data_IF_537250576727
#
_entry.id   IF_537250576727
#
_cell.length_a   1.000
_cell.length_b   1.000
_cell.length_c   1.000
_cell.angle_alpha   90.00
_cell.angle_beta   90.00
_cell.angle_gamma   90.00
#
_symmetry.space_group_name_H-M   'P 1'
#
loop_
_entity.id
_entity.type
_entity.pdbx_description
1 polymer ?
#
# COMPACT_ATOMS: atom_id res chain seq x y z
N UNK A 1 -48.07 -1.95 -13.82
CA UNK A 1 -47.18 -0.58 -13.63
C UNK A 1 -45.72 -1.51 -13.94
N UNK A 2 -44.63 -1.58 -14.71
CA UNK A 2 -43.87 -1.75 -15.10
C UNK A 2 -42.90 -1.17 -14.22
N UNK A 3 -42.09 -1.63 -13.34
CA UNK A 3 -40.64 -1.36 -13.00
C UNK A 3 -39.71 -1.79 -13.40
N UNK A 4 -39.11 -0.79 -14.19
CA UNK A 4 -37.70 -0.49 -14.95
C UNK A 4 -36.95 -0.17 -13.62
N UNK A 5 -35.96 -1.19 -13.47
CA UNK A 5 -34.84 -1.17 -13.10
C UNK A 5 -33.85 -0.68 -13.79
N UNK A 6 -33.14 0.58 -13.21
CA UNK A 6 -32.35 1.32 -14.03
C UNK A 6 -30.68 0.61 -13.64
N UNK A 7 -30.44 -0.57 -14.43
CA UNK A 7 -29.06 -1.09 -14.19
C UNK A 7 -27.63 0.03 -14.75
N UNK A 8 -27.66 0.88 -13.63
CA UNK A 8 -26.35 2.04 -14.04
C UNK A 8 -25.26 0.97 -14.22
N UNK A 9 -25.11 0.70 -15.40
CA UNK A 9 -23.39 0.34 -15.83
C UNK A 9 -22.20 1.60 -15.89
N UNK A 10 -21.60 1.71 -14.37
CA UNK A 10 -20.59 2.41 -14.16
C UNK A 10 -19.79 1.50 -14.60
N UNK A 11 -18.97 1.95 -16.16
CA UNK A 11 -18.04 1.69 -17.05
C UNK A 11 -17.19 2.62 -15.95
N UNK A 12 -16.02 2.32 -15.05
CA UNK A 12 -14.86 2.36 -14.69
C UNK A 12 -14.08 2.91 -15.99
N UNK A 13 -13.54 4.23 -16.32
CA UNK A 13 -13.04 5.02 -16.89
C UNK A 13 -11.62 4.47 -16.89
N UNK A 14 -10.75 3.80 -17.15
CA UNK A 14 -9.52 3.83 -16.92
C UNK A 14 -8.66 4.77 -16.89
N UNK A 15 -8.26 5.23 -15.75
CA UNK A 15 -7.36 5.81 -15.81
C UNK A 15 -5.76 6.16 -16.29
N UNK A 16 -5.10 7.12 -16.75
CA UNK A 16 -3.95 6.63 -17.43
C UNK A 16 -3.11 7.15 -15.88
N UNK A 17 -2.20 6.70 -15.80
CA UNK A 17 -0.93 6.80 -15.06
C UNK A 17 -0.23 8.01 -15.15
N UNK A 18 -0.23 8.62 -14.01
CA UNK A 18 0.89 9.56 -13.91
C UNK A 18 1.94 9.71 -14.62
N UNK A 19 2.82 10.51 -15.63
CA UNK A 19 3.90 10.42 -15.88
C UNK A 19 4.82 10.25 -15.02
N UNK A 20 5.65 8.97 -15.19
CA UNK A 20 7.11 8.60 -14.53
C UNK A 20 7.84 9.76 -14.90
N UNK A 21 9.18 10.73 -13.33
CA UNK A 21 9.88 11.35 -13.94
C UNK A 21 11.16 10.32 -13.80
N UNK A 22 11.20 9.23 -12.90
CA UNK A 22 11.99 8.05 -12.38
C UNK A 22 11.61 6.63 -12.32
N UNK A 23 12.35 5.85 -12.16
CA UNK A 23 12.20 4.45 -11.65
C UNK A 23 12.20 4.81 -9.92
N UNK A 24 12.43 5.44 -9.38
CA UNK A 24 12.37 5.96 -7.90
C UNK A 24 11.00 6.36 -7.71
N UNK A 25 9.88 6.87 -8.47
CA UNK A 25 8.69 7.39 -8.12
C UNK A 25 7.93 5.87 -8.04
N UNK A 26 8.28 4.59 -8.44
CA UNK A 26 7.82 3.33 -8.21
C UNK A 26 8.31 2.69 -6.89
N UNK A 27 7.58 1.33 -6.51
CA UNK A 27 8.02 0.53 -5.41
C UNK A 27 8.35 -0.79 -6.59
N UNK A 28 9.68 -1.22 -6.82
CA UNK A 28 10.14 -2.15 -7.76
C UNK A 28 10.67 -3.59 -7.01
N UNK A 29 10.10 -4.62 -7.27
CA UNK A 29 10.37 -5.84 -6.83
C UNK A 29 11.08 -6.88 -8.17
N UNK A 30 11.76 -7.34 -7.71
CA UNK A 30 12.69 -8.68 -9.03
C UNK A 30 11.17 -10.15 -8.22
N UNK A 31 11.08 -10.53 -9.26
CA UNK A 31 10.42 -12.22 -8.98
C UNK A 31 11.57 -13.12 -9.18
N UNK A 32 11.79 -14.05 -8.58
CA UNK A 32 12.84 -15.50 -8.87
C UNK A 32 11.93 -16.47 -8.97
N UNK A 33 12.39 -17.46 -9.39
CA UNK A 33 11.51 -18.83 -9.62
C UNK A 33 12.79 -19.79 -8.74
N UNK A 34 11.77 -20.63 -7.50
CA UNK A 34 12.83 -21.47 -6.49
C UNK A 34 13.85 -21.48 -7.06
N UNK A 35 15.10 -21.30 -6.92
CA UNK A 35 16.43 -21.91 -6.86
C UNK A 35 17.22 -20.98 -8.35
N UNK A 36 16.65 -20.43 -9.28
CA UNK A 36 16.40 -19.61 -10.11
C UNK A 36 17.79 -18.07 -10.20
N UNK A 37 18.68 -18.47 -10.23
CA UNK A 37 19.50 -17.14 -9.72
C UNK A 37 19.04 -15.76 -10.97
N UNK A 38 18.29 -16.29 -11.96
CA UNK A 38 17.85 -15.29 -12.33
C UNK A 38 16.02 -15.05 -12.48
N UNK A 39 16.18 -13.42 -11.96
CA UNK A 39 14.66 -12.78 -11.95
C UNK A 39 13.72 -13.34 -13.06
N UNK A 40 12.57 -14.28 -12.88
CA UNK A 40 11.20 -13.89 -13.87
C UNK A 40 10.61 -13.47 -14.06
N UNK A 41 10.15 -12.43 -13.46
CA UNK A 41 10.07 -10.87 -13.65
C UNK A 41 10.13 -9.96 -12.67
N UNK A 42 9.52 -8.38 -13.08
CA UNK A 42 9.62 -7.70 -12.52
C UNK A 42 8.33 -6.90 -12.26
N UNK A 43 8.08 -6.79 -11.15
CA UNK A 43 6.79 -6.41 -10.90
C UNK A 43 6.78 -4.94 -9.76
N UNK A 44 5.93 -4.01 -9.98
CA UNK A 44 6.30 -2.55 -10.11
C UNK A 44 4.66 -2.10 -9.72
N UNK A 45 4.73 -1.10 -8.40
CA UNK A 45 3.29 -0.37 -8.39
C UNK A 45 3.99 1.33 -7.90
N UNK A 46 3.47 2.42 -7.89
CA UNK A 46 2.88 3.35 -7.96
C UNK A 46 1.92 3.43 -7.47
N UNK A 47 2.18 4.31 -6.03
CA UNK A 47 0.68 4.87 -5.34
C UNK A 47 0.89 6.69 -5.06
N UNK A 48 -0.12 7.03 -5.65
CA UNK A 48 -0.35 8.43 -5.92
C UNK A 48 -0.21 9.36 -4.88
N UNK A 49 -0.20 10.55 -4.42
CA UNK A 49 -0.66 11.16 -3.28
C UNK A 49 -2.84 11.23 -2.73
N UNK A 50 -2.86 10.70 -3.42
CA UNK A 50 -4.74 10.41 -3.95
C UNK A 50 -4.90 9.08 -3.28
N UNK A 51 -3.98 8.25 -3.09
CA UNK A 51 -4.04 6.74 -2.94
C UNK A 51 -4.26 5.98 -4.29
N UNK A 52 -4.27 6.38 -5.18
CA UNK A 52 -4.71 5.37 -6.24
C UNK A 52 -3.22 4.53 -6.90
N UNK A 53 -3.30 3.48 -6.89
CA UNK A 53 -2.86 2.56 -7.23
C UNK A 53 -2.33 2.15 -8.69
N UNK A 54 -1.12 1.88 -9.03
CA UNK A 54 -1.47 2.09 -10.44
C UNK A 54 -0.04 0.31 -10.17
N UNK A 55 -0.63 -0.85 -11.32
CA UNK A 55 0.75 -1.65 -10.95
C UNK A 55 1.11 -2.22 -12.24
N UNK A 56 2.25 -2.88 -12.56
CA UNK A 56 2.65 -3.32 -13.89
C UNK A 56 3.77 -4.59 -13.57
N UNK A 57 4.07 -5.39 -14.31
CA UNK A 57 4.73 -6.74 -14.56
C UNK A 57 5.25 -6.66 -16.01
N UNK A 58 6.73 -7.08 -15.84
CA UNK A 58 7.27 -7.14 -17.24
C UNK A 58 8.36 -8.32 -16.93
N UNK A 59 8.39 -9.37 -18.06
CA UNK A 59 9.09 -10.48 -18.23
C UNK A 59 10.81 -10.75 -18.80
N UNK A 60 11.38 -9.35 -18.03
CA UNK A 60 12.11 -8.83 -18.57
C UNK A 60 13.52 -8.96 -17.38
N UNK A 61 14.58 -8.71 -17.74
CA UNK A 61 16.13 -8.39 -16.53
C UNK A 61 15.54 -7.41 -16.02
N UNK A 62 15.73 -6.63 -14.87
CA UNK A 62 15.72 -5.12 -14.45
C UNK A 62 16.62 -4.29 -15.01
N UNK A 63 17.41 -4.58 -15.30
CA UNK A 63 18.33 -3.83 -16.09
C UNK A 63 18.29 -3.21 -17.80
N UNK A 64 17.45 -4.29 -17.90
CA UNK A 64 16.78 -3.95 -19.32
C UNK A 64 15.80 -3.33 -19.79
N UNK A 65 14.77 -2.83 -18.73
CA UNK A 65 13.97 -2.18 -18.90
C UNK A 65 14.06 -0.77 -18.90
N UNK A 66 13.50 0.20 -19.76
CA UNK A 66 13.62 1.55 -19.85
C UNK A 66 12.32 2.41 -19.02
N UNK A 67 12.27 3.43 -18.82
CA UNK A 67 11.15 4.20 -18.54
C UNK A 67 10.26 4.40 -18.62
N UNK A 68 10.33 3.94 -19.97
CA UNK A 68 8.70 3.72 -21.15
C UNK A 68 8.20 2.74 -21.25
N UNK A 69 9.10 1.72 -20.86
CA UNK A 69 8.47 0.35 -20.72
C UNK A 69 7.94 0.27 -19.64
N UNK A 70 8.52 0.46 -18.51
CA UNK A 70 7.69 0.99 -17.31
C UNK A 70 6.37 2.04 -17.41
N UNK A 71 6.65 2.82 -17.51
CA UNK A 71 5.34 3.69 -17.91
C UNK A 71 4.04 3.18 -18.61
N UNK A 72 4.37 2.37 -19.76
CA UNK A 72 3.31 1.83 -20.92
C UNK A 72 2.74 0.68 -20.22
N UNK A 73 3.20 0.18 -19.36
CA UNK A 73 2.78 -1.33 -18.35
C UNK A 73 1.73 -0.76 -17.46
N UNK A 74 2.12 0.50 -16.56
CA UNK A 74 1.29 0.84 -15.70
C UNK A 74 -0.03 0.82 -16.28
N UNK A 75 -0.74 -0.06 -15.25
CA UNK A 75 -2.13 -0.16 -15.46
C UNK A 75 -3.01 -0.07 -13.77
N UNK A 76 -3.87 0.78 -13.90
CA UNK A 76 -4.86 1.65 -12.63
C UNK A 76 -5.28 0.37 -12.13
N UNK A 77 -4.93 0.00 -11.05
CA UNK A 77 -5.58 -1.34 -10.13
C UNK A 77 -7.17 -0.59 -9.34
N UNK A 78 -8.29 -1.29 -9.42
CA UNK A 78 -9.18 -0.71 -9.08
C UNK A 78 -9.56 -0.49 -7.27
N UNK A 79 -9.69 0.09 -6.90
CA UNK A 79 -10.08 0.25 -5.00
C UNK A 79 -10.42 -0.87 -4.41
N UNK A 80 -11.50 -1.79 -4.82
CA UNK A 80 -12.07 -2.68 -4.60
C UNK A 80 -11.10 -3.87 -4.06
N UNK A 81 -9.85 -3.98 -5.48
CA UNK A 81 -8.82 -4.79 -4.71
C UNK A 81 -7.86 -4.62 -3.64
N UNK A 82 -8.19 -3.29 -3.35
CA UNK A 82 -7.15 -2.81 -2.32
C UNK A 82 -7.11 -2.72 -1.29
N UNK A 83 -8.15 -1.34 -1.13
CA UNK A 83 -8.56 -0.51 -0.16
C UNK A 83 -9.73 -1.18 0.39
N UNK A 84 -10.23 -1.94 1.90
CA UNK A 84 -11.56 -2.40 2.07
C UNK A 84 -12.59 -1.00 2.14
N UNK A 85 -13.96 -1.10 2.14
CA UNK A 85 -14.98 -0.68 2.81
C UNK A 85 -15.31 -0.74 4.69
N UNK A 86 -15.09 0.38 5.48
CA UNK A 86 -15.72 0.25 6.84
C UNK A 86 -17.03 -0.43 6.45
N UNK A 87 -16.98 -1.98 7.55
CA UNK A 87 -17.77 -2.36 7.78
C UNK A 87 -19.37 -1.74 8.51
N UNK A 88 -19.97 -2.51 8.07
CA UNK A 88 -22.24 -1.80 8.64
C UNK A 88 -21.58 -1.90 9.93
N UNK A 89 -22.31 -0.47 10.96
CA UNK A 89 -22.49 -0.65 11.79
C UNK A 89 -20.79 -0.59 12.89
N UNK A 90 -19.53 -0.64 11.76
CA UNK A 90 -18.56 0.05 12.64
C UNK A 90 -18.44 1.08 12.42
N UNK A 91 -17.71 1.84 13.72
CA UNK A 91 -17.44 3.05 13.48
C UNK A 91 -15.43 3.05 13.93
N UNK A 92 -14.83 3.30 13.10
CA UNK A 92 -13.68 3.42 13.14
C UNK A 92 -12.90 4.70 13.38
N UNK A 93 -11.85 5.15 14.01
CA UNK A 93 -11.26 6.49 14.57
C UNK A 93 -10.31 6.78 12.69
N UNK A 94 -10.47 7.94 12.24
CA UNK A 94 -10.21 8.49 11.31
C UNK A 94 -8.76 9.31 12.16
N UNK A 95 -7.83 9.38 10.72
CA UNK A 95 -6.86 10.04 11.10
C UNK A 95 -7.18 12.09 10.92
N UNK A 96 -6.49 12.68 11.91
CA UNK A 96 -6.69 13.82 11.33
C UNK A 96 -6.07 14.11 10.33
N UNK A 97 -6.83 14.67 8.95
CA UNK A 97 -6.76 15.33 7.52
C UNK A 97 -4.73 15.89 7.58
N UNK A 98 -4.43 16.79 8.56
CA UNK A 98 -3.17 17.37 8.48
C UNK A 98 -1.87 16.25 8.82
N UNK A 99 -2.61 14.95 8.95
CA UNK A 99 -1.01 14.17 9.20
C UNK A 99 -0.58 13.83 7.50
N UNK A 100 0.43 14.16 7.53
CA UNK A 100 0.80 13.70 5.95
C UNK A 100 2.86 12.99 6.52
N UNK A 101 3.09 12.30 5.23
CA UNK A 101 4.40 11.65 5.36
C UNK A 101 5.28 11.84 5.97
N UNK A 102 4.95 13.02 6.37
CA UNK A 102 6.54 14.24 7.56
C UNK A 102 6.45 13.85 8.38
N UNK A 103 4.85 14.42 9.06
CA UNK A 103 4.57 14.63 10.33
C UNK A 103 3.94 13.22 11.17
N UNK A 104 3.39 12.22 10.03
CA UNK A 104 3.36 10.39 10.52
C UNK A 104 3.99 9.80 9.98
N UNK A 105 3.82 8.11 10.05
CA UNK A 105 4.30 7.33 9.36
C UNK A 105 2.61 6.97 8.97
N UNK A 106 2.59 7.02 7.83
CA UNK A 106 1.87 6.75 7.01
C UNK A 106 1.57 4.30 6.37
N UNK A 107 1.65 4.45 7.17
CA UNK A 107 1.41 2.57 6.50
C UNK A 107 0.42 2.65 5.49
N UNK A 108 1.09 2.28 3.71
CA UNK A 108 0.23 1.60 2.65
C UNK A 108 0.01 0.32 2.89
N UNK A 109 -0.82 -0.15 2.20
CA UNK A 109 -1.04 -1.71 1.69
C UNK A 109 0.07 -2.04 1.29
N UNK A 110 0.83 -3.44 1.60
CA UNK A 110 1.98 -4.14 0.93
C UNK A 110 1.67 -4.79 -0.07
N UNK A 111 1.94 -4.66 -1.34
CA UNK A 111 1.59 -4.85 -2.55
C UNK A 111 2.86 -5.83 -3.09
N UNK A 112 3.89 -6.00 -2.28
CA UNK A 112 5.58 -7.02 -3.08
C UNK A 112 4.84 -8.09 -3.63
N UNK A 113 3.70 -8.47 -3.42
CA UNK A 113 2.95 -10.17 -3.97
C UNK A 113 1.56 -9.79 -4.72
N UNK A 114 1.27 -8.54 -5.20
CA UNK A 114 -0.21 -8.42 -5.84
C UNK A 114 -0.55 -8.95 -6.94
N UNK A 115 0.22 -9.60 -7.76
CA UNK A 115 0.00 -10.20 -8.82
C UNK A 115 -0.45 -11.89 -8.46
N UNK A 116 0.27 -12.39 -7.05
CA UNK A 116 -0.58 -13.82 -6.70
C UNK A 116 -1.73 -13.57 -6.10
N UNK A 117 -2.18 -12.73 -5.71
CA UNK A 117 -3.70 -11.89 -5.22
C UNK A 117 -4.46 -11.22 -5.75
N UNK A 118 -3.89 -10.87 -6.90
CA UNK A 118 -5.32 -10.46 -7.63
C UNK A 118 -6.57 -10.82 -8.01
N UNK A 119 -7.63 -9.95 -7.85
CA UNK A 119 -8.76 -10.81 -7.85
C UNK A 119 -9.55 -11.04 -6.48
N UNK A 120 -8.93 -11.44 -5.73
CA UNK A 120 -8.72 -11.86 -4.42
C UNK A 120 -9.37 -11.19 -3.08
N UNK A 121 -10.11 -11.53 -2.39
CA UNK A 121 -10.09 -10.32 -1.07
C UNK A 121 -9.23 -10.44 0.12
N UNK A 122 -8.10 -11.11 -0.64
CA UNK A 122 -6.96 -11.07 0.50
C UNK A 122 -6.42 -9.85 0.29
N UNK A 123 -5.77 -8.76 0.00
CA UNK A 123 -5.46 -7.35 0.29
C UNK A 123 -6.51 -6.68 1.03
N UNK A 124 -7.44 -6.32 0.25
CA UNK A 124 -8.22 -5.34 1.21
C UNK A 124 -8.66 -6.19 2.51
N UNK A 125 -8.82 -7.58 2.64
CA UNK A 125 -8.72 -8.13 4.01
C UNK A 125 -7.34 -7.67 5.04
N UNK A 126 -6.63 -7.91 4.50
CA UNK A 126 -5.39 -7.85 5.36
C UNK A 126 -5.62 -6.28 5.88
N UNK A 127 -5.41 -5.08 5.37
CA UNK A 127 -5.67 -3.52 5.46
C UNK A 127 -6.80 -3.86 6.66
N UNK A 128 -8.03 -4.05 6.23
CA UNK A 128 -9.00 -3.90 7.51
C UNK A 128 -8.46 -4.77 8.70
N UNK A 129 -7.69 -5.79 8.47
CA UNK A 129 -7.84 -6.87 10.03
C UNK A 129 -6.61 -6.11 10.45
N UNK A 130 -5.39 -5.61 9.99
CA UNK A 130 -4.36 -4.77 10.39
C UNK A 130 -5.08 -3.45 10.97
N UNK A 131 -6.07 -2.75 10.99
CA UNK A 131 -6.75 -1.55 11.11
C UNK A 131 -7.52 -1.94 12.50
N UNK A 132 -8.20 -3.11 12.02
CA UNK A 132 -8.95 -3.38 13.59
C UNK A 132 -8.09 -3.65 14.86
N UNK A 133 -6.98 -4.40 14.38
CA UNK A 133 -5.90 -4.17 15.89
C UNK A 133 -5.23 -3.31 16.31
N UNK A 134 -4.99 -2.73 15.04
CA UNK A 134 -4.56 -0.97 16.01
C UNK A 134 -5.52 -0.56 16.49
N UNK A 135 -6.81 -0.29 15.98
CA UNK A 135 -8.03 0.71 16.90
C UNK A 135 -8.23 -0.29 18.43
N UNK A 136 -7.68 -1.91 18.21
CA UNK A 136 -8.32 -2.44 19.17
C UNK A 136 -7.03 -2.19 20.50
N UNK A 137 -5.88 -1.83 19.73
CA UNK A 137 -4.32 -1.56 21.08
C UNK A 137 -4.50 -0.44 21.00
N UNK A 138 -4.92 0.50 20.55
CA UNK A 138 -5.11 2.36 20.84
C UNK A 138 -6.40 2.54 22.15
N UNK A 139 -6.91 1.36 22.60
CA UNK A 139 -8.11 1.56 23.36
C UNK A 139 -7.65 1.56 24.53
N UNK A 140 -6.26 1.01 25.11
CA UNK A 140 -5.09 0.88 26.23
C UNK A 140 -3.76 1.08 25.86
N UNK A 141 -3.58 2.51 25.44
CA UNK A 141 -2.34 3.29 25.26
C UNK A 141 -1.18 2.41 26.25
N UNK A 142 0.27 1.83 25.40
CA UNK A 142 1.50 1.61 26.31
C UNK A 142 2.51 2.30 25.70
N UNK A 143 3.19 2.60 26.85
CA UNK A 143 4.49 3.44 25.89
C UNK A 143 5.83 3.01 24.96
N UNK A 144 5.07 1.21 24.75
CA UNK A 144 6.14 0.36 24.15
C UNK A 144 5.21 0.00 23.41
N UNK A 145 4.19 -0.11 22.66
CA UNK A 145 3.37 0.81 21.41
C UNK A 145 3.52 1.87 20.49
N UNK A 146 3.12 1.93 19.62
CA UNK A 146 3.14 3.02 18.72
C UNK A 146 2.15 3.38 18.58
N UNK A 147 1.82 4.97 18.65
CA UNK A 147 0.45 5.88 18.99
C UNK A 147 0.09 5.32 17.61
N UNK A 148 -1.24 5.16 17.33
CA UNK A 148 -2.26 5.05 16.45
C UNK A 148 -2.94 6.20 16.57
N UNK A 149 -3.12 6.96 14.92
CA UNK A 149 -4.02 7.88 14.92
C UNK A 149 -5.69 8.12 14.59
N UNK A 150 -4.91 6.69 13.86
CA UNK A 150 -6.34 6.27 12.96
C UNK A 150 -6.31 5.62 11.69
N UNK A 151 -7.44 5.27 10.93
CA UNK A 151 -7.11 5.24 9.50
C UNK A 151 -7.87 6.09 8.92
N UNK A 152 -6.43 6.27 7.33
CA UNK A 152 -6.99 7.09 6.27
C UNK A 152 -7.75 6.35 5.48
N UNK A 153 -9.00 7.77 5.34
CA UNK A 153 -9.88 7.44 4.43
C UNK A 153 -10.34 8.18 2.77
N UNK A 154 -10.11 7.33 2.36
CA UNK A 154 -9.83 8.41 0.77
C UNK A 154 -11.34 7.87 -0.21
N UNK A 155 -12.10 8.37 -0.76
CA UNK A 155 -12.68 7.74 -1.61
C UNK A 155 -14.02 6.48 -0.84
N UNK A 156 -13.97 7.18 0.27
CA UNK A 156 -15.12 6.09 1.45
C UNK A 156 -14.43 4.61 1.52
N UNK A 157 -12.87 4.50 1.37
CA UNK A 157 -12.12 3.56 2.09
C UNK A 157 -11.07 3.88 2.74
N UNK A 158 -10.77 2.52 3.74
CA UNK A 158 -9.24 2.24 4.15
C UNK A 158 -7.98 2.47 3.39
N UNK A 159 -7.90 3.57 3.11
CA UNK A 159 -6.66 3.67 2.07
C UNK A 159 -4.91 3.56 2.90
N UNK A 160 -4.69 3.26 4.06
CA UNK A 160 -3.80 3.15 5.46
C UNK A 160 -3.93 3.30 6.44
N UNK A 161 -3.02 3.21 7.24
CA UNK A 161 -2.47 3.68 9.06
C UNK A 161 -1.62 4.47 9.20
N UNK A 162 -2.58 5.06 9.73
CA UNK A 162 -1.58 6.53 10.46
C UNK A 162 -1.01 6.64 11.91
N UNK A 163 -0.02 6.33 11.74
CA UNK A 163 0.86 5.82 12.71
C UNK A 163 1.97 6.92 13.38
N UNK A 164 2.30 7.07 14.57
CA UNK A 164 2.84 8.28 15.04
C UNK A 164 4.71 8.08 14.52
N UNK A 165 5.22 8.86 13.81
CA UNK A 165 6.21 8.68 13.73
C UNK A 165 7.10 8.59 14.23
N UNK A 166 8.32 7.46 14.21
CA UNK A 166 9.23 7.25 15.10
C UNK A 166 10.85 7.96 14.44
N UNK A 167 12.08 8.08 14.90
CA UNK A 167 12.93 8.86 14.34
C UNK A 167 14.07 7.47 13.83
N UNK A 168 13.44 6.00 14.21
CA UNK A 168 14.60 4.79 13.65
C UNK A 168 13.83 4.12 14.13
N UNK A 169 14.38 2.76 13.42
CA UNK A 169 14.22 1.37 13.61
C UNK A 169 14.94 0.77 14.89
N UNK A 170 15.21 -0.16 15.28
CA UNK A 170 16.19 -0.79 15.92
C UNK A 170 17.30 -1.67 14.82
N UNK A 171 16.72 -1.65 13.79
CA UNK A 171 17.71 -2.33 12.43
C UNK A 171 18.37 -1.25 11.93
N UNK A 172 17.83 0.03 11.50
CA UNK A 172 18.82 1.26 11.32
C UNK A 172 19.86 1.79 12.52
N UNK A 173 18.98 1.92 13.66
CA UNK A 173 20.36 1.87 15.45
C UNK A 173 21.61 1.51 15.27
N UNK A 174 20.94 -0.30 14.92
CA UNK A 174 22.62 -1.33 14.64
C UNK A 174 23.42 -0.86 13.51
N UNK A 175 23.38 -0.40 13.00
CA UNK A 175 24.11 0.43 11.66
C UNK A 175 24.79 1.80 12.51
N UNK A 176 24.44 2.72 13.23
CA UNK A 176 24.77 4.15 13.87
C UNK A 176 26.08 3.72 14.34
N UNK A 177 27.14 4.73 14.34
CA UNK A 177 28.43 4.60 14.78
C UNK A 177 28.76 4.26 16.39
N UNK A 178 27.84 4.73 17.00
CA UNK A 178 27.70 4.47 18.59
C UNK A 178 27.30 3.70 19.33
N UNK A 179 26.45 2.72 17.98
CA UNK A 179 25.94 1.25 18.53
C UNK A 179 27.18 0.27 19.05
N UNK A 180 27.29 0.22 20.30
CA UNK A 180 28.21 -1.06 20.62
C UNK A 180 27.34 -2.08 21.02
N UNK A 181 27.31 -3.38 20.31
CA UNK A 181 27.04 -4.49 20.14
C UNK A 181 27.41 -4.79 22.38
N UNK A 182 26.00 -4.97 22.74
CA UNK A 182 26.28 -5.67 23.81
C UNK A 182 26.45 -6.79 24.32
N UNK A 183 26.96 -7.94 23.47
CA UNK A 183 27.58 -9.25 23.39
C UNK A 183 28.91 -9.28 22.84
N UNK A 184 30.40 -9.33 23.33
CA UNK A 184 31.91 -9.26 23.02
C UNK A 184 31.92 -10.24 23.71
#
# INVERSE_FOLDING_TARGET
MESNTVETNIQESSKKPPMLSSVWDMTVYQNFDPGSKESKSVTFYLITSEDEVFFGQLFKKKKEITLEEYQNALQQVPDTEIYPMIPSGMTLTTAPPELDDVSACIKRPGLSSYESFKGTEFVPKSVLEETLIMEQISKTPHPCFIRYHGCRLHRGRITGIVLERLDQTLAQYSYEPEFVPFDT
#
